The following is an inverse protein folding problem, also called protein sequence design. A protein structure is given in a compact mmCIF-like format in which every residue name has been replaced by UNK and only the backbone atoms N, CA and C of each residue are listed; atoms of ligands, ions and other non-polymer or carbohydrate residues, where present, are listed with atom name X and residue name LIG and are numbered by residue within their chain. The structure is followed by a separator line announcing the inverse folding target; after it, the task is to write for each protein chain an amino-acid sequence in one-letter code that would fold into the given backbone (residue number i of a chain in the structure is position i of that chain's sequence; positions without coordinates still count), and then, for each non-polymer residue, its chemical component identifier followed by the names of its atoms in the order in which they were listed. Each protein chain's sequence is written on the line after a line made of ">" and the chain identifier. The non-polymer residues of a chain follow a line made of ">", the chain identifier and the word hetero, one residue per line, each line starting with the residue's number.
data_IF_432895216355
#
_entry.id   IF_432895216355
#
_cell.length_a   1.000
_cell.length_b   1.000
_cell.length_c   1.000
_cell.angle_alpha   90.00
_cell.angle_beta   90.00
_cell.angle_gamma   90.00
#
_symmetry.space_group_name_H-M   'P 1'
#
loop_
_entity.id
_entity.type
_entity.pdbx_description
1 polymer ?
#
# COMPACT_ATOMS: atom_id res chain seq x y z
N UNK A 1 -5.86 -12.94 -30.81
CA UNK A 1 -5.30 -13.68 -29.62
C UNK A 1 -5.87 -13.00 -28.00
N UNK A 2 -6.20 -13.95 -26.93
CA UNK A 2 -6.87 -13.40 -25.93
C UNK A 2 -6.30 -12.17 -25.48
N UNK A 3 -6.83 -11.05 -24.55
CA UNK A 3 -5.77 -10.25 -23.68
C UNK A 3 -4.81 -10.61 -23.06
N UNK A 4 -5.15 -11.74 -22.22
CA UNK A 4 -4.09 -12.38 -21.58
C UNK A 4 -2.57 -12.79 -21.98
N UNK A 5 -2.74 -13.90 -22.60
CA UNK A 5 -2.22 -13.86 -23.54
C UNK A 5 -1.11 -12.54 -24.24
N UNK A 6 -1.91 -12.12 -24.55
CA UNK A 6 -1.04 -10.57 -25.08
C UNK A 6 -0.21 -9.81 -24.29
N UNK A 7 -0.57 -9.76 -22.83
CA UNK A 7 0.19 -9.68 -21.32
C UNK A 7 0.99 -10.54 -21.09
N UNK A 8 1.07 -11.82 -21.47
CA UNK A 8 1.96 -12.59 -20.85
C UNK A 8 3.12 -12.57 -21.61
N UNK A 9 3.03 -12.13 -22.84
CA UNK A 9 4.20 -12.00 -24.09
C UNK A 9 4.56 -10.86 -24.50
N UNK A 10 4.07 -9.39 -23.59
CA UNK A 10 4.69 -8.43 -23.55
C UNK A 10 6.50 -8.08 -23.19
N UNK A 11 6.85 -6.95 -23.62
CA UNK A 11 8.22 -6.39 -22.83
C UNK A 11 8.04 -6.65 -21.19
N UNK A 12 7.31 -6.60 -20.73
CA UNK A 12 7.47 -6.16 -19.17
C UNK A 12 7.75 -7.48 -18.51
N UNK A 13 9.08 -7.59 -17.67
CA UNK A 13 10.00 -8.53 -17.28
C UNK A 13 8.76 -9.35 -16.17
N UNK A 14 9.20 -10.53 -16.65
CA UNK A 14 8.14 -11.94 -15.96
C UNK A 14 8.21 -11.61 -14.65
N UNK A 15 9.47 -11.48 -13.67
CA UNK A 15 9.43 -10.89 -11.98
C UNK A 15 8.07 -9.88 -11.79
N UNK A 16 8.19 -9.02 -12.51
CA UNK A 16 7.09 -8.08 -12.13
C UNK A 16 5.51 -8.33 -12.70
N UNK A 17 5.24 -9.23 -13.50
CA UNK A 17 4.42 -10.23 -13.67
C UNK A 17 3.57 -10.85 -12.57
N UNK A 18 4.93 -11.91 -12.23
CA UNK A 18 4.48 -12.93 -10.96
C UNK A 18 4.50 -11.74 -9.58
N UNK A 19 4.98 -11.26 -9.76
CA UNK A 19 4.64 -9.92 -7.71
C UNK A 19 3.16 -9.41 -8.12
N UNK A 20 3.13 -8.96 -9.28
CA UNK A 20 1.67 -8.40 -9.20
C UNK A 20 0.71 -9.58 -9.56
N UNK A 21 0.60 -10.55 -9.30
CA UNK A 21 -0.08 -11.88 -9.79
C UNK A 21 -0.33 -12.05 -8.01
N UNK A 22 0.99 -12.33 -7.24
CA UNK A 22 1.10 -12.64 -5.99
C UNK A 22 0.08 -12.17 -5.22
N UNK A 23 0.42 -10.42 -6.10
CA UNK A 23 -0.66 -9.25 -4.93
C UNK A 23 -2.16 -8.89 -5.20
N UNK A 24 -2.28 -9.32 -6.62
CA UNK A 24 -3.94 -9.87 -6.85
C UNK A 24 -4.55 -11.10 -6.05
N UNK A 25 -3.56 -11.99 -5.86
CA UNK A 25 -4.40 -13.09 -4.81
C UNK A 25 -4.16 -12.74 -3.52
N UNK A 26 -3.66 -11.90 -3.09
CA UNK A 26 -4.08 -11.69 -1.93
C UNK A 26 -4.76 -10.05 -1.65
N UNK A 27 -4.67 -9.67 -2.44
CA UNK A 27 -5.40 -8.12 -2.53
C UNK A 27 -7.29 -7.97 -2.51
N UNK A 28 -7.25 -9.10 -3.72
CA UNK A 28 -8.42 -9.48 -4.11
C UNK A 28 -9.39 -10.06 -2.97
N UNK A 29 -8.78 -11.06 -2.07
CA UNK A 29 -9.76 -11.76 -0.68
C UNK A 29 -9.64 -11.00 0.66
N UNK A 30 -8.36 -10.45 0.30
CA UNK A 30 -8.78 -8.93 1.52
C UNK A 30 -9.84 -7.90 1.24
N UNK A 31 -9.71 -7.07 0.17
CA UNK A 31 -10.49 -6.34 0.23
C UNK A 31 -12.14 -7.21 0.22
N UNK A 32 -12.40 -7.81 -0.09
CA UNK A 32 -13.56 -8.66 0.14
C UNK A 32 -13.79 -9.01 1.20
N UNK A 33 -13.00 -9.64 2.37
CA UNK A 33 -12.99 -9.64 3.69
C UNK A 33 -13.33 -8.29 4.35
N UNK A 34 -12.52 -7.36 4.21
CA UNK A 34 -12.43 -6.43 5.08
C UNK A 34 -13.11 -5.29 4.32
N UNK A 35 -14.19 -4.64 2.99
CA UNK A 35 -14.37 -3.82 2.83
C UNK A 35 -15.34 -4.40 1.96
N UNK A 36 -16.22 -5.52 2.00
CA UNK A 36 -17.42 -5.61 1.06
C UNK A 36 -18.23 -6.23 2.04
N UNK A 37 -17.79 -7.89 2.44
CA UNK A 37 -18.91 -8.52 2.78
C UNK A 37 -18.74 -8.81 4.34
N UNK A 38 -17.39 -8.99 5.00
CA UNK A 38 -17.79 -9.41 5.89
C UNK A 38 -16.73 -8.82 6.89
N UNK A 39 -16.52 -7.17 6.86
CA UNK A 39 -15.70 -6.58 8.07
C UNK A 39 -15.60 -6.81 9.46
N UNK A 40 -16.88 -7.61 9.92
CA UNK A 40 -17.50 -7.23 11.68
C UNK A 40 -16.72 -9.10 11.71
N UNK A 41 -16.25 -9.92 10.91
CA UNK A 41 -16.12 -10.94 10.77
C UNK A 41 -14.58 -11.22 10.82
N UNK A 42 -13.52 -10.28 11.29
CA UNK A 42 -12.14 -10.59 11.23
C UNK A 42 -11.45 -11.54 12.06
N UNK A 43 -12.28 -12.53 12.90
CA UNK A 43 -12.21 -13.13 14.09
C UNK A 43 -12.43 -14.43 13.83
N UNK A 44 -12.41 -14.65 12.54
CA UNK A 44 -12.75 -15.83 11.83
C UNK A 44 -12.02 -16.12 10.60
N UNK A 45 -12.28 -14.77 9.50
CA UNK A 45 -12.37 -14.54 7.94
C UNK A 45 -10.80 -13.84 7.90
N UNK A 46 -10.11 -13.23 8.49
CA UNK A 46 -9.47 -12.97 8.24
C UNK A 46 -7.83 -13.42 9.17
N UNK A 47 -6.62 -12.89 8.83
CA UNK A 47 -5.57 -13.37 9.55
C UNK A 47 -5.23 -13.38 10.80
N UNK A 48 -6.04 -12.13 11.54
CA UNK A 48 -5.96 -11.56 12.92
C UNK A 48 -7.23 -10.70 12.67
N UNK A 49 -7.33 -10.69 13.90
CA UNK A 49 -8.95 -9.87 14.46
C UNK A 49 -8.59 -7.78 14.35
N UNK A 50 -9.17 -7.55 13.58
CA UNK A 50 -9.52 -6.13 13.68
C UNK A 50 -10.40 -5.46 14.09
N UNK A 51 -10.39 -4.60 14.98
CA UNK A 51 -11.57 -4.00 16.24
C UNK A 51 -11.32 -2.49 16.05
N UNK A 52 -11.77 -1.66 16.12
CA UNK A 52 -13.52 -2.09 15.74
C UNK A 52 -13.67 -1.89 14.17
N UNK A 53 -14.43 -1.77 13.65
CA UNK A 53 -15.10 -2.25 12.45
C UNK A 53 -14.66 -1.21 11.08
N UNK A 54 -14.65 0.33 11.71
CA UNK A 54 -13.84 1.27 10.86
C UNK A 54 -12.20 0.88 10.70
N UNK A 55 -11.63 0.23 11.62
CA UNK A 55 -10.06 0.07 11.30
C UNK A 55 -10.18 -1.28 9.88
N UNK A 56 -10.71 -1.92 10.39
CA UNK A 56 -11.47 -3.03 9.07
C UNK A 56 -11.27 -2.65 8.01
N UNK A 57 -12.09 -1.84 7.59
CA UNK A 57 -12.63 -0.74 6.53
C UNK A 57 -11.36 0.01 5.91
N UNK A 58 -10.91 0.53 6.98
CA UNK A 58 -9.16 1.08 6.62
C UNK A 58 -8.32 0.40 6.50
N UNK A 59 -8.04 -0.62 6.64
CA UNK A 59 -6.77 -1.57 6.10
C UNK A 59 -7.49 -2.25 4.73
N UNK A 60 -8.66 -2.44 5.02
CA UNK A 60 -9.65 -2.60 3.65
C UNK A 60 -9.26 -1.42 2.07
N UNK A 61 -9.54 -0.29 2.38
CA UNK A 61 -8.65 1.34 1.71
C UNK A 61 -7.76 1.24 1.02
N UNK A 62 -6.99 0.40 2.26
CA UNK A 62 -5.36 0.07 1.73
C UNK A 62 -5.13 -0.54 0.88
N UNK A 63 -5.91 -2.27 0.92
CA UNK A 63 -5.96 -2.78 -0.29
C UNK A 63 -6.19 -2.62 -1.61
N UNK A 64 -7.44 -1.82 -1.66
CA UNK A 64 -8.22 -1.16 -2.27
C UNK A 64 -7.37 -0.50 -3.21
N UNK A 65 -6.28 0.59 -2.17
CA UNK A 65 -5.54 1.62 -2.95
C UNK A 65 -4.21 0.93 -3.48
N UNK A 66 -3.82 -0.69 -3.21
CA UNK A 66 -2.70 -0.89 -3.63
C UNK A 66 -3.27 -1.55 -4.84
N UNK A 67 -4.50 -2.57 -4.60
CA UNK A 67 -5.23 -2.83 -6.37
C UNK A 67 -5.29 -1.91 -7.48
N UNK A 68 -5.65 -0.69 -7.21
CA UNK A 68 -5.58 0.54 -8.43
C UNK A 68 -4.54 0.34 -8.27
N UNK A 69 -3.72 0.97 -8.11
CA UNK A 69 -2.36 0.60 -8.51
C UNK A 69 -1.15 -0.44 -9.14
N UNK A 70 -1.56 -1.78 -8.91
CA UNK A 70 -1.48 -2.91 -9.47
C UNK A 70 -2.04 -2.91 -10.46
N UNK A 71 -3.67 -2.53 -10.78
CA UNK A 71 -4.42 -2.63 -11.79
C UNK A 71 -3.80 -1.68 -12.95
N UNK A 72 -3.11 -0.25 -12.29
CA UNK A 72 -2.56 0.82 -13.55
C UNK A 72 -1.08 0.08 -14.14
N UNK A 73 -0.54 -0.68 -13.14
CA UNK A 73 0.50 -1.22 -13.69
C UNK A 73 0.21 -2.57 -14.56
N UNK A 74 -0.63 -3.12 -14.23
CA UNK A 74 -0.56 -4.44 -15.12
C UNK A 74 -0.77 -3.95 -16.88
N UNK A 75 -1.66 -2.52 -16.80
CA UNK A 75 -1.59 -2.35 -17.73
C UNK A 75 -0.76 -1.77 -19.01
N UNK A 76 0.43 -1.46 -18.20
CA UNK A 76 2.14 -1.05 -18.62
C UNK A 76 2.54 -2.07 -18.85
N UNK A 77 2.97 -1.80 -20.38
CA UNK A 77 3.99 -2.85 -21.51
C UNK A 77 5.25 -2.60 -21.06
N UNK A 78 6.35 -1.65 -20.01
CA UNK A 78 7.54 -1.82 -19.90
C UNK A 78 7.99 -1.73 -18.66
N UNK A 79 9.14 -2.36 -18.16
CA UNK A 79 9.54 -1.59 -16.96
C UNK A 79 9.60 -0.16 -16.39
N UNK A 80 10.14 0.49 -17.37
CA UNK A 80 9.84 2.68 -17.52
C UNK A 80 8.95 2.70 -16.67
N UNK A 81 7.47 2.31 -17.08
CA UNK A 81 6.52 2.77 -17.00
C UNK A 81 5.97 2.22 -14.72
N UNK A 82 6.21 0.89 -15.09
CA UNK A 82 6.22 0.30 -13.83
C UNK A 82 6.71 0.51 -12.58
N UNK A 83 8.03 0.91 -12.70
CA UNK A 83 9.46 0.94 -11.48
C UNK A 83 8.48 1.72 -10.11
N UNK A 84 7.74 2.94 -10.43
CA UNK A 84 7.27 3.49 -8.90
C UNK A 84 6.59 2.41 -8.39
N UNK A 85 5.88 1.80 -9.45
CA UNK A 85 4.51 0.80 -8.41
C UNK A 85 5.58 -0.11 -7.79
N UNK A 86 6.75 -0.50 -8.31
CA UNK A 86 7.46 -1.51 -7.64
C UNK A 86 8.17 -1.08 -6.89
N UNK A 87 8.16 0.42 -6.54
CA UNK A 87 9.51 0.75 -5.55
C UNK A 87 8.42 0.74 -4.20
N UNK A 88 7.41 1.25 -4.65
CA UNK A 88 6.15 1.08 -3.15
C UNK A 88 5.85 -0.88 -2.75
N UNK A 89 5.69 -1.49 -3.91
CA UNK A 89 5.82 -2.66 -3.45
C UNK A 89 6.66 -3.33 -2.76
N UNK A 90 8.25 -2.96 -2.85
CA UNK A 90 9.24 -4.03 -2.38
C UNK A 90 9.10 -3.46 -0.75
N UNK A 91 9.31 -1.65 -0.50
CA UNK A 91 9.27 -1.26 0.20
C UNK A 91 8.22 -1.29 1.48
N UNK A 92 6.94 -1.74 0.84
CA UNK A 92 5.56 -2.04 1.47
C UNK A 92 5.51 -3.48 2.09
N UNK A 93 5.84 -4.19 1.42
CA UNK A 93 6.29 -5.79 1.55
C UNK A 93 7.65 -6.07 2.61
N UNK A 94 8.59 -4.94 2.66
CA UNK A 94 10.00 -5.61 3.56
C UNK A 94 9.43 -4.72 4.72
N UNK A 95 8.80 -3.73 4.63
CA UNK A 95 8.38 -3.28 6.09
C UNK A 95 7.20 -3.76 6.61
N UNK A 96 5.61 -4.11 6.09
CA UNK A 96 4.76 -4.91 6.54
C UNK A 96 5.22 -6.30 6.73
N UNK A 97 6.13 -6.81 6.65
CA UNK A 97 6.53 -8.25 6.96
C UNK A 97 7.36 -7.95 8.61
N UNK A 98 8.71 -6.43 8.60
CA UNK A 98 9.02 -6.21 9.90
C UNK A 98 8.11 -5.93 10.80
N UNK A 99 6.74 -4.84 10.73
CA UNK A 99 5.65 -4.88 11.35
C UNK A 99 5.04 -6.19 12.07
N UNK A 100 4.66 -7.62 10.88
CA UNK A 100 4.13 -8.70 11.17
C UNK A 100 4.96 -9.09 12.69
N UNK A 101 6.65 -9.32 12.72
CA UNK A 101 6.99 -9.68 13.57
C UNK A 101 7.16 -8.58 14.65
N UNK A 102 7.04 -7.54 14.64
CA UNK A 102 7.10 -6.19 15.73
C UNK A 102 5.63 -6.35 16.41
N UNK A 103 4.58 -7.13 15.79
CA UNK A 103 3.37 -6.65 16.19
C UNK A 103 2.90 -8.20 16.07
N UNK A 104 3.59 -9.53 16.56
CA UNK A 104 2.83 -10.80 16.51
C UNK A 104 2.08 -11.46 17.32
N UNK A 105 1.89 -10.58 17.75
CA UNK A 105 0.51 -10.84 19.51
C UNK A 105 -0.42 -11.22 18.60
N UNK A 106 -1.41 -10.43 17.74
CA UNK A 106 -2.08 -10.97 17.37
C UNK A 106 -2.47 -11.91 16.41
N UNK A 107 -1.48 -12.29 15.60
CA UNK A 107 -1.92 -13.25 14.58
C UNK A 107 -1.83 -14.41 15.39
N UNK A 108 -0.89 -14.52 16.76
CA UNK A 108 -0.99 -16.17 17.13
C UNK A 108 -1.94 -16.18 18.34
N UNK A 109 -2.86 -15.22 18.45
CA UNK A 109 -4.07 -15.50 19.26
C UNK A 109 -5.19 -16.27 17.73
N UNK A 110 -4.53 -16.14 16.45
CA UNK A 110 -5.46 -17.41 15.36
C UNK A 110 -4.37 -18.48 15.37
N UNK A 111 -5.42 -19.36 14.57
CA UNK A 111 -5.10 -20.92 13.82
C UNK A 111 -4.07 -20.49 13.17
N UNK A 112 -3.04 -21.26 13.58
CA UNK A 112 -1.51 -20.88 13.12
C UNK A 112 -1.25 -21.27 11.71
N UNK A 113 -2.37 -21.70 11.47
CA UNK A 113 -2.33 -21.75 9.09
C UNK A 113 -2.81 -20.11 8.66
N UNK A 114 -3.35 -19.11 9.46
CA UNK A 114 -3.83 -17.68 9.20
C UNK A 114 -2.02 -17.32 9.26
N UNK A 115 -1.65 -17.40 10.25
CA UNK A 115 -0.16 -16.92 9.94
C UNK A 115 0.72 -17.41 9.31
N UNK A 116 0.70 -18.78 8.71
CA UNK A 116 1.83 -19.36 7.45
C UNK A 116 1.46 -18.71 6.67
N UNK A 117 -0.25 -18.13 6.26
CA UNK A 117 -0.56 -17.84 5.17
C UNK A 117 -0.10 -16.57 4.91
N UNK A 118 -0.35 -15.79 6.18
CA UNK A 118 0.24 -14.10 5.79
C UNK A 118 1.73 -14.20 5.50
N UNK A 119 2.33 -14.62 6.54
CA UNK A 119 3.70 -14.88 6.62
C UNK A 119 4.14 -15.71 5.35
N UNK A 120 3.95 -16.66 4.82
CA UNK A 120 4.47 -17.40 3.21
C UNK A 120 3.97 -16.40 2.32
N UNK A 121 3.00 -15.96 2.26
CA UNK A 121 2.88 -14.63 1.44
C UNK A 121 4.04 -13.44 1.22
N UNK A 122 4.01 -12.75 2.32
CA UNK A 122 4.99 -11.86 2.62
C UNK A 122 6.36 -11.85 2.68
N UNK A 123 6.60 -12.98 3.03
CA UNK A 123 8.41 -13.80 3.12
C UNK A 123 8.55 -14.26 1.36
N UNK A 124 8.08 -14.15 0.65
CA UNK A 124 8.25 -14.66 -0.75
C UNK A 124 8.05 -13.18 -1.48
N UNK A 125 7.23 -11.57 -1.34
CA UNK A 125 6.88 -10.62 -1.43
C UNK A 125 8.01 -9.97 -1.12
N UNK A 126 8.63 -9.85 0.28
CA UNK A 126 9.74 -9.31 0.53
C UNK A 126 11.41 -9.37 0.52
N UNK A 127 11.00 -10.77 -0.50
CA UNK A 127 12.34 -11.26 -1.27
C UNK A 127 12.09 -10.47 -2.48
N UNK A 128 11.45 -11.17 -3.64
CA UNK A 128 11.00 -11.49 -4.44
C UNK A 128 10.93 -10.07 -5.33
N UNK A 129 10.30 -8.93 -4.36
CA UNK A 129 9.91 -7.14 -5.06
C UNK A 129 11.26 -6.35 -4.71
N UNK A 130 11.57 -6.82 -3.87
CA UNK A 130 12.98 -5.64 -3.78
C UNK A 130 14.16 -6.44 -5.11
N UNK A 131 14.24 -7.90 -5.02
CA UNK A 131 15.16 -8.66 -6.05
C UNK A 131 15.01 -7.95 -7.61
N UNK A 132 13.29 -8.18 -7.78
CA UNK A 132 12.97 -7.65 -9.35
C UNK A 132 13.23 -5.89 -9.39
N UNK A 133 12.90 -5.09 -8.20
CA UNK A 133 13.36 -3.98 -8.22
C UNK A 133 14.90 -3.53 -8.86
N UNK A 134 15.37 -4.15 -7.88
CA UNK A 134 17.10 -4.17 -7.58
C UNK A 134 17.97 -4.25 -9.37
N UNK A 135 17.26 -5.76 -9.48
CA UNK A 135 18.16 -6.42 -10.98
C UNK A 135 17.38 -5.59 -12.07
N UNK A 136 16.01 -4.95 -12.07
CA UNK A 136 15.43 -4.43 -13.35
C UNK A 136 15.98 -2.70 -13.40
N UNK A 137 16.17 -2.03 -12.13
CA UNK A 137 16.76 -1.00 -12.07
C UNK A 137 18.12 -0.99 -12.78
N UNK A 138 18.52 -1.96 -11.93
CA UNK A 138 20.35 -2.49 -12.56
C UNK A 138 20.68 -2.61 -13.81
N UNK A 139 19.97 -3.27 -14.28
CA UNK A 139 19.67 -3.79 -16.30
C UNK A 139 19.00 -2.30 -16.83
N UNK A 140 18.66 -1.37 -16.62
CA UNK A 140 18.30 -0.26 -17.15
C UNK A 140 19.33 0.88 -16.70
N UNK A 141 20.55 0.64 -16.29
CA UNK A 141 21.41 1.61 -15.82
C UNK A 141 21.11 2.71 -14.96
N UNK A 142 19.63 2.19 -14.18
CA UNK A 142 19.12 3.20 -13.07
C UNK A 142 18.33 4.51 -13.57
N UNK A 143 18.67 6.04 -13.63
CA UNK A 143 18.10 6.94 -13.95
C UNK A 143 17.84 7.10 -15.93
N UNK A 144 16.70 6.91 -15.83
CA UNK A 144 16.24 6.91 -17.85
C UNK A 144 16.05 8.12 -17.76
N UNK A 145 16.44 8.65 -19.64
CA UNK A 145 16.05 9.76 -19.44
C UNK A 145 14.68 10.54 -19.59
N UNK A 146 14.32 12.05 -19.35
CA UNK A 146 13.02 12.17 -19.38
C UNK A 146 12.59 12.58 -20.16
N UNK A 147 11.06 12.16 -20.93
CA UNK A 147 10.97 12.31 -21.87
C UNK A 147 10.02 13.38 -21.78
N UNK A 148 9.13 13.32 -20.48
CA UNK A 148 8.08 14.49 -19.76
C UNK A 148 8.34 15.06 -18.27
N UNK A 149 8.86 16.35 -18.76
CA UNK A 149 9.30 16.71 -17.45
C UNK A 149 8.10 17.14 -16.10
N UNK A 150 8.36 16.64 -14.71
CA UNK A 150 7.24 17.02 -13.83
C UNK A 150 7.32 18.60 -13.86
N UNK A 151 6.45 19.78 -14.39
CA UNK A 151 5.64 20.87 -14.12
C UNK A 151 5.99 21.23 -12.41
N UNK A 152 6.42 22.92 -12.25
CA UNK A 152 6.38 23.40 -11.34
C UNK A 152 5.62 22.72 -9.75
N UNK A 153 4.43 22.95 -10.37
CA UNK A 153 2.99 22.73 -9.29
C UNK A 153 3.06 20.94 -8.92
N UNK A 154 3.02 19.96 -9.93
CA UNK A 154 3.37 18.85 -9.42
C UNK A 154 4.86 18.37 -8.70
N UNK A 155 5.82 19.22 -8.96
CA UNK A 155 6.99 19.03 -7.79
C UNK A 155 6.81 19.59 -6.82
N UNK A 156 6.38 20.85 -6.38
CA UNK A 156 6.10 21.13 -4.98
C UNK A 156 4.90 20.17 -4.65
N UNK A 157 3.16 19.68 -5.13
CA UNK A 157 2.69 18.87 -4.52
C UNK A 157 3.32 17.52 -4.09
N UNK A 158 4.17 16.96 -5.20
CA UNK A 158 5.46 15.96 -4.67
C UNK A 158 5.89 16.31 -2.87
N UNK A 159 6.90 17.28 -3.12
CA UNK A 159 7.27 17.51 -2.13
C UNK A 159 6.61 17.48 -0.31
N UNK A 160 5.43 18.38 -0.89
CA UNK A 160 4.67 18.71 0.27
C UNK A 160 3.60 16.94 0.33
N UNK A 161 3.63 16.71 -0.15
CA UNK A 161 3.20 14.78 0.42
C UNK A 161 3.60 14.10 0.80
N UNK A 162 4.95 13.78 0.02
CA UNK A 162 6.65 13.67 0.81
C UNK A 162 6.73 14.08 2.40
N UNK A 163 6.50 15.03 2.54
CA UNK A 163 7.04 15.50 3.87
C UNK A 163 5.47 15.11 4.63
N UNK A 164 4.45 15.44 4.28
CA UNK A 164 3.60 15.35 4.78
C UNK A 164 3.36 13.83 5.51
N UNK A 165 3.67 12.59 4.23
CA UNK A 165 3.50 11.18 4.63
C UNK A 165 4.40 10.80 5.47
N UNK A 166 5.53 11.49 5.43
CA UNK A 166 7.37 11.07 6.31
C UNK A 166 6.06 11.64 7.79
N UNK A 167 5.70 13.07 8.25
CA UNK A 167 5.53 13.06 9.59
C UNK A 167 4.55 12.02 9.99
N UNK A 168 3.46 11.81 9.00
CA UNK A 168 2.34 10.81 9.52
C UNK A 168 3.12 8.95 9.87
N UNK A 169 4.12 8.87 9.07
CA UNK A 169 4.97 7.52 9.26
C UNK A 169 5.36 7.76 10.64
N UNK A 170 6.06 8.64 11.09
CA UNK A 170 7.05 8.86 12.29
C UNK A 170 6.34 9.08 13.22
N UNK A 171 4.85 9.17 13.41
CA UNK A 171 3.80 9.72 14.08
C UNK A 171 3.20 7.96 14.10
N UNK A 172 2.99 7.84 13.10
CA UNK A 172 2.84 6.14 13.69
C UNK A 172 3.14 5.01 14.40
N UNK A 173 4.52 5.02 13.64
CA UNK A 173 5.65 4.16 14.17
C UNK A 173 6.16 4.52 16.06
N UNK A 174 6.06 5.42 15.92
CA UNK A 174 6.91 6.29 17.15
C UNK A 174 5.93 6.77 18.12
N UNK A 175 4.77 7.22 18.05
CA UNK A 175 3.79 8.49 18.89
C UNK A 175 2.86 7.95 18.69
N UNK A 176 2.25 6.85 18.88
CA UNK A 176 0.82 6.17 18.18
C UNK A 176 -0.28 6.71 19.36
N UNK A 177 0.06 6.75 20.67
CA UNK A 177 -0.56 7.62 21.64
C UNK A 177 -0.84 9.30 21.13
N UNK A 178 -0.27 10.05 20.72
CA UNK A 178 -0.43 11.18 20.48
C UNK A 178 -0.88 11.08 19.02
N UNK A 179 -0.84 10.07 18.52
CA UNK A 179 -1.71 10.09 16.84
C UNK A 179 -2.75 9.64 17.18
N UNK A 180 -3.08 9.20 18.12
CA UNK A 180 -4.45 8.71 18.79
C UNK A 180 -5.27 9.81 18.77
N UNK A 181 -4.50 10.54 20.23
CA UNK A 181 -5.35 11.88 20.31
C UNK A 181 -6.08 12.73 19.59
N UNK A 182 -5.60 12.83 18.13
CA UNK A 182 -6.03 13.76 17.26
C UNK A 182 -7.18 12.91 16.00
N UNK A 183 -6.27 11.57 15.71
CA UNK A 183 -6.92 10.41 15.04
C UNK A 183 -8.91 10.54 15.23
N UNK A 184 -9.35 10.12 14.30
CA UNK A 184 -10.73 10.61 15.04
C UNK A 184 -11.13 9.29 15.33
N UNK A 185 -10.76 8.44 15.37
CA UNK A 185 -11.30 7.02 16.20
C UNK A 185 -9.82 6.25 16.91
N UNK A 186 -10.26 5.42 17.45
CA UNK A 186 -8.96 4.49 18.32
C UNK A 186 -8.19 3.62 17.34
N UNK A 187 -6.74 3.83 16.96
CA UNK A 187 -5.92 2.60 16.13
C UNK A 187 -5.24 2.07 17.25
N UNK A 188 -5.60 0.46 16.92
CA UNK A 188 -4.29 0.09 17.15
C UNK A 188 -3.15 -0.20 16.85
N UNK A 189 -2.56 -0.42 17.41
CA UNK A 189 -0.66 -0.37 17.40
C UNK A 189 -0.69 -1.30 15.85
N UNK A 190 -0.73 -2.57 16.04
CA UNK A 190 -0.85 -3.15 14.52
C UNK A 190 -1.22 -2.43 13.23
N UNK A 191 -2.53 -1.46 13.81
CA UNK A 191 -3.05 -1.56 12.76
C UNK A 191 -2.37 0.21 12.02
N UNK A 192 -2.02 1.15 13.20
CA UNK A 192 -1.35 2.10 13.00
C UNK A 192 0.19 1.80 12.17
N UNK A 193 0.85 1.12 12.84
CA UNK A 193 1.73 0.59 12.59
C UNK A 193 1.69 0.00 10.78
N UNK A 194 1.24 -0.92 10.02
CA UNK A 194 0.37 -0.89 8.88
C UNK A 194 -0.18 0.55 8.09
N UNK A 195 -0.83 1.42 8.75
CA UNK A 195 -1.16 2.49 7.88
C UNK A 195 0.67 3.95 7.93
N UNK A 196 1.19 3.29 9.07
CA UNK A 196 2.46 3.93 9.13
C UNK A 196 3.67 3.64 7.89
N UNK A 197 3.40 2.38 7.68
CA UNK A 197 4.29 1.81 6.39
C UNK A 197 3.72 2.64 4.82
N UNK A 198 2.37 2.80 5.14
CA UNK A 198 1.49 2.88 3.87
C UNK A 198 2.20 4.10 3.80
N UNK A 199 2.55 4.97 4.68
CA UNK A 199 2.47 6.29 4.55
C UNK A 199 4.35 6.62 4.00
N UNK A 200 4.78 5.75 4.95
CA UNK A 200 6.44 5.28 4.62
C UNK A 200 6.59 5.28 2.87
N UNK A 201 5.56 4.57 2.39
CA UNK A 201 6.11 3.79 0.75
C UNK A 201 5.39 5.50 0.15
N UNK A 202 4.40 6.01 0.12
CA UNK A 202 4.33 7.58 -0.21
C UNK A 202 5.09 8.07 -0.31
N UNK A 203 6.06 8.37 1.29
CA UNK A 203 6.66 9.27 0.88
C UNK A 203 7.93 8.77 0.08
N UNK A 204 8.40 8.26 0.14
CA UNK A 204 9.79 7.21 -0.33
C UNK A 204 9.37 7.10 -1.98
N UNK A 205 8.01 6.90 -2.35
CA UNK A 205 7.49 7.09 -3.54
C UNK A 205 7.58 8.80 -4.37
N UNK A 206 6.94 9.38 -3.77
CA UNK A 206 6.96 11.07 -3.91
C UNK A 206 8.59 11.44 -3.99
N UNK A 207 9.37 10.82 -3.18
CA UNK A 207 10.77 11.26 -3.38
C UNK A 207 11.37 10.58 -4.81
N UNK A 208 10.72 9.62 -5.07
CA UNK A 208 11.65 8.70 -6.04
C UNK A 208 11.06 9.36 -7.60
N UNK A 209 9.74 10.48 -6.97
CA UNK A 209 9.27 11.11 -8.28
C UNK A 209 10.18 11.90 -8.80
N UNK A 210 10.06 12.64 -7.60
CA UNK A 210 11.11 13.84 -7.86
C UNK A 210 12.29 13.89 -7.86
N UNK A 211 13.17 12.56 -7.95
CA UNK A 211 14.50 12.30 -8.31
C UNK A 211 14.31 11.45 -9.56
N UNK A 212 13.43 10.92 -9.97
CA UNK A 212 13.26 10.37 -11.83
C UNK A 212 13.00 11.53 -12.43
N UNK A 213 11.94 12.33 -12.03
CA UNK A 213 11.28 13.69 -12.83
C UNK A 213 10.22 13.59 -14.12
N UNK A 214 10.07 12.49 -14.35
CA UNK A 214 9.27 12.25 -15.90
C UNK A 214 7.89 11.72 -15.05
N UNK A 215 6.76 12.66 -15.86
CA UNK A 215 5.17 12.35 -15.63
C UNK A 215 4.40 11.25 -16.34
N UNK A 216 5.26 10.62 -17.00
CA UNK A 216 4.55 9.75 -17.81
C UNK A 216 4.78 8.28 -16.85
N UNK A 217 5.51 8.61 -16.33
CA UNK A 217 5.82 7.28 -15.32
C UNK A 217 5.90 7.23 -13.90
N UNK A 218 5.27 8.75 -12.90
CA UNK A 218 4.78 9.05 -11.92
C UNK A 218 3.66 9.02 -11.88
N UNK A 219 2.71 9.38 -13.19
CA UNK A 219 1.36 9.83 -12.73
C UNK A 219 0.94 8.36 -12.16
N UNK A 220 1.16 7.36 -12.20
CA UNK A 220 0.32 6.67 -11.70
C UNK A 220 -0.14 6.71 -10.13
N UNK A 221 1.00 7.35 -9.16
CA UNK A 221 0.81 7.36 -7.74
C UNK A 221 0.14 8.55 -7.44
N UNK A 222 -0.52 9.79 -8.75
CA UNK A 222 -0.99 10.91 -8.65
C UNK A 222 -2.56 10.31 -8.90
N UNK A 223 -2.68 9.43 -10.01
CA UNK A 223 -3.72 9.16 -10.39
C UNK A 223 -4.55 8.21 -9.30
N UNK A 224 -3.81 7.58 -8.72
CA UNK A 224 -4.71 6.59 -7.48
C UNK A 224 -4.82 7.28 -6.35
N UNK A 225 -4.50 8.85 -6.08
CA UNK A 225 -4.48 9.63 -4.88
C UNK A 225 -5.86 9.70 -4.53
N UNK A 226 -6.46 10.60 -5.30
CA UNK A 226 -8.42 10.63 -5.45
C UNK A 226 -9.07 9.82 -5.21
N UNK A 227 -8.95 8.50 -6.34
CA UNK A 227 -10.31 7.46 -5.61
C UNK A 227 -9.87 6.89 -4.53
N UNK A 228 -8.45 6.70 -3.52
CA UNK A 228 -7.98 6.17 -2.32
C UNK A 228 -8.49 7.38 -1.22
N UNK A 229 -8.31 8.91 -1.76
CA UNK A 229 -8.96 9.77 -0.81
C UNK A 229 -10.16 10.00 -0.69
N UNK A 230 -11.16 9.69 -1.29
CA UNK A 230 -12.73 9.03 -1.21
C UNK A 230 -12.84 8.17 -0.96
N UNK A 231 -12.29 7.11 -0.60
CA UNK A 231 -12.65 6.21 0.11
C UNK A 231 -12.28 6.43 1.51
N UNK A 232 -10.88 7.03 2.02
CA UNK A 232 -10.56 7.51 3.27
C UNK A 232 -12.09 8.44 4.25
N UNK A 233 -12.41 9.39 3.11
CA UNK A 233 -13.25 9.91 3.13
C UNK A 233 -14.85 10.11 3.26
N UNK A 234 -14.41 8.23 3.07
CA UNK A 234 -15.90 7.75 2.53
C UNK A 234 -16.47 6.92 4.74
N UNK A 235 -15.06 6.70 5.43
CA UNK A 235 -15.13 5.51 6.30
C UNK A 235 -15.84 6.77 7.51
N UNK A 236 -15.31 8.09 7.83
CA UNK A 236 -16.06 8.67 9.04
C UNK A 236 -17.72 9.04 8.71
N UNK A 237 -17.89 8.74 7.24
CA UNK A 237 -19.08 9.39 7.21
C UNK A 237 -20.09 7.87 7.18
N UNK A 238 -19.55 6.84 6.69
CA UNK A 238 -20.30 5.36 6.33
C UNK A 238 -20.31 4.58 8.49
N UNK A 239 -19.23 5.27 9.15
CA UNK A 239 -19.21 4.87 10.50
C UNK A 239 -18.74 5.54 11.76
N UNK A 240 -19.86 6.61 11.96
CA UNK A 240 -20.09 7.80 12.75
C UNK A 240 -20.41 7.29 14.33
N UNK A 241 -20.58 5.72 14.28
CA UNK A 241 -20.61 5.35 15.87
C UNK A 241 -19.25 4.66 16.27
N UNK A 242 -17.98 4.73 14.94
CA UNK A 242 -16.64 4.32 15.27
C UNK A 242 -15.80 5.46 15.67
N UNK A 243 -16.57 6.85 15.31
CA UNK A 243 -16.09 7.85 16.32
C UNK A 243 -15.98 8.28 17.35
N UNK A 244 -14.77 8.81 17.72
CA UNK A 244 -15.12 9.17 18.78
C UNK A 244 -15.87 10.28 19.66
N UNK A 245 -16.73 9.91 20.58
CA UNK A 245 -17.92 11.02 21.01
C UNK A 245 -17.06 11.96 20.97
N UNK A 246 -17.54 13.34 20.53
CA UNK A 246 -17.17 14.30 20.52
C UNK A 246 -16.63 14.84 22.09
N UNK A 247 -15.70 15.10 22.29
CA UNK A 247 -14.64 15.78 23.53
C UNK A 247 -16.13 17.03 23.79
N UNK A 248 -16.91 17.01 24.39
CA UNK A 248 -17.96 17.70 24.42
C UNK A 248 -18.23 19.40 24.09
N UNK A 249 -18.90 19.77 23.73
CA UNK A 249 -19.28 20.78 23.97
C UNK A 249 -20.54 20.85 24.50
#
# INVERSE_FOLDING_TARGET
>A
MSRLKAWWFNDLPTGVKIVFLLLLANAVPAIFNLMVLLPTMTDVMFVWTVEPVINARLMGVMYANALILVGIGFFQPNWARVRIVMVLIALFSVLATVMTFVYLKPFLAHPWFHLTYWLGMYLVLCVAAPFVLVTEERKQGGRLPVEVPLNGATRLLAVLFALISLVCALGLFFGIDTVNQVWPWKLPPLVGGLIGVLFTTHAVAYAWALWDGDWLRVRPIFWQAPPTGLLFILLPMLHPGDLRPHAGN
#
